data_IF_199398878030
#
_entry.id   IF_199398878030
#
_cell.length_a   1.000
_cell.length_b   1.000
_cell.length_c   1.000
_cell.angle_alpha   90.00
_cell.angle_beta   90.00
_cell.angle_gamma   90.00
#
_symmetry.space_group_name_H-M   'P 1'
#
loop_
_entity.id
_entity.type
_entity.pdbx_description
1 polymer ?
#
# COMPACT_ATOMS: atom_id res chain seq x y z
N UNK A 1 49.12 33.78 50.27
CA UNK A 1 50.28 34.59 50.12
C UNK A 1 51.37 34.69 48.87
N UNK A 2 50.93 34.56 47.42
CA UNK A 2 51.17 36.70 47.55
C UNK A 2 50.79 36.54 45.61
N UNK A 3 50.43 37.93 45.96
CA UNK A 3 49.78 38.39 44.11
C UNK A 3 50.99 38.75 43.38
N UNK A 4 51.20 39.66 42.16
CA UNK A 4 51.43 38.92 41.22
C UNK A 4 52.42 40.44 40.62
N UNK A 5 53.52 39.64 39.54
CA UNK A 5 53.18 41.61 38.99
C UNK A 5 52.46 41.06 37.20
N UNK A 6 52.08 42.13 36.93
CA UNK A 6 51.97 43.50 36.41
C UNK A 6 52.22 43.28 34.84
N UNK A 7 51.63 43.48 33.60
CA UNK A 7 51.29 44.06 32.64
C UNK A 7 52.64 45.20 32.43
N UNK A 8 52.78 45.48 30.58
CA UNK A 8 52.88 46.60 30.11
C UNK A 8 51.84 47.03 29.32
N UNK A 9 51.15 48.55 28.91
CA UNK A 9 50.33 48.76 28.31
C UNK A 9 51.13 49.37 26.83
N UNK A 10 50.37 49.31 26.21
CA UNK A 10 49.83 50.82 25.57
C UNK A 10 51.01 51.28 24.29
N UNK A 11 50.55 50.82 22.53
CA UNK A 11 50.71 51.89 21.66
C UNK A 11 49.48 51.41 20.66
N UNK A 12 48.77 52.34 20.26
CA UNK A 12 47.87 52.55 19.79
C UNK A 12 48.11 52.85 18.25
N UNK A 13 47.42 51.93 16.82
CA UNK A 13 47.20 52.77 15.60
C UNK A 13 45.89 52.31 14.69
N UNK A 14 44.70 52.74 15.15
CA UNK A 14 43.73 52.51 14.37
C UNK A 14 43.54 52.36 12.78
N UNK A 15 43.26 51.12 12.34
CA UNK A 15 42.25 51.69 10.87
C UNK A 15 40.62 51.68 10.82
N UNK A 16 40.44 51.83 11.38
CA UNK A 16 38.42 51.89 10.85
C UNK A 16 38.67 51.49 9.39
N UNK A 17 37.90 50.97 8.90
CA UNK A 17 36.64 50.60 7.70
C UNK A 17 35.88 49.44 7.91
N UNK A 18 34.35 49.72 8.71
CA UNK A 18 33.36 49.42 7.93
C UNK A 18 32.78 47.89 8.59
N UNK A 19 31.53 47.51 8.87
CA UNK A 19 30.54 47.14 8.66
C UNK A 19 30.28 46.43 7.43
N UNK A 20 30.00 44.58 7.49
CA UNK A 20 28.66 44.67 7.62
C UNK A 20 28.29 43.50 7.17
N UNK A 21 27.13 43.29 8.19
CA UNK A 21 26.43 41.64 8.56
C UNK A 21 25.88 41.11 7.39
N UNK A 22 26.35 39.76 7.47
CA UNK A 22 25.40 38.68 6.43
C UNK A 22 24.70 37.81 7.46
N UNK A 23 23.41 38.14 7.69
CA UNK A 23 22.27 37.11 7.82
C UNK A 23 21.95 35.86 6.72
N UNK A 24 23.01 34.97 7.01
CA UNK A 24 21.99 33.76 6.34
C UNK A 24 20.89 33.45 6.56
N UNK A 25 19.86 33.94 6.18
CA UNK A 25 18.43 33.53 6.03
C UNK A 25 18.14 32.59 5.00
N UNK A 26 18.02 31.32 5.06
CA UNK A 26 17.69 30.31 4.70
C UNK A 26 16.19 30.42 4.97
N UNK A 27 16.10 31.21 3.81
CA UNK A 27 14.12 30.98 3.01
C UNK A 27 14.28 29.69 1.91
N UNK A 28 13.50 29.01 2.41
CA UNK A 28 13.55 27.37 1.32
C UNK A 28 12.06 28.25 0.45
N UNK A 29 12.46 28.37 -0.95
CA UNK A 29 11.35 28.67 -1.77
C UNK A 29 9.58 27.57 -1.43
N UNK A 30 8.63 28.45 -1.56
CA UNK A 30 7.33 28.19 -1.69
C UNK A 30 7.13 27.06 -2.42
N UNK A 31 6.77 25.97 -1.35
CA UNK A 31 5.98 24.57 -2.40
C UNK A 31 5.02 25.15 -3.56
N UNK A 32 5.16 24.74 -5.07
CA UNK A 32 4.36 25.40 -6.04
C UNK A 32 3.21 23.98 -5.77
N UNK A 33 1.56 24.34 -5.47
CA UNK A 33 0.96 23.47 -6.08
C UNK A 33 1.04 23.16 -7.59
N UNK A 34 1.15 22.25 -8.44
CA UNK A 34 1.12 21.61 -9.74
C UNK A 34 -0.06 21.32 -9.80
N UNK A 35 -0.94 22.32 -10.59
CA UNK A 35 -2.59 21.84 -11.19
C UNK A 35 -2.65 20.80 -11.62
N UNK A 36 -3.23 19.86 -11.48
CA UNK A 36 -3.63 18.33 -12.44
C UNK A 36 -4.46 18.87 -14.12
N UNK A 37 -3.24 18.96 -14.85
CA UNK A 37 -3.86 19.31 -16.14
C UNK A 37 -4.31 17.96 -17.17
N UNK A 38 -5.64 18.00 -17.24
CA UNK A 38 -6.29 16.65 -18.45
C UNK A 38 -5.46 16.97 -19.33
N UNK A 39 -4.63 15.00 -19.65
CA UNK A 39 -4.08 15.13 -20.91
C UNK A 39 -5.25 13.99 -21.53
N UNK A 40 -5.31 15.04 -22.35
CA UNK A 40 -5.80 14.51 -23.67
C UNK A 40 -5.51 15.34 -25.09
N UNK A 41 -4.58 14.55 -25.42
CA UNK A 41 -4.68 14.95 -27.22
C UNK A 41 -4.07 14.07 -27.86
N UNK A 42 -4.98 13.72 -28.82
CA UNK A 42 -4.41 12.46 -29.95
C UNK A 42 -3.64 12.24 -30.53
N UNK A 43 -3.02 11.24 -30.59
CA UNK A 43 -2.08 11.27 -31.62
C UNK A 43 -2.14 11.03 -32.95
N UNK A 44 -1.06 12.20 -33.10
CA UNK A 44 -0.75 12.22 -34.82
C UNK A 44 0.48 11.35 -35.24
N UNK A 45 -0.10 10.62 -36.23
CA UNK A 45 0.98 9.39 -37.01
C UNK A 45 2.26 10.41 -37.37
N UNK A 46 3.48 10.74 -36.84
CA UNK A 46 4.56 11.18 -37.82
C UNK A 46 5.25 9.64 -37.69
N UNK A 47 5.18 9.13 -39.42
CA UNK A 47 6.03 8.59 -40.23
C UNK A 47 7.51 9.15 -39.96
N UNK A 48 7.99 8.30 -39.05
CA UNK A 48 9.84 8.38 -39.06
C UNK A 48 10.20 7.20 -39.95
N UNK A 49 10.66 7.90 -41.20
CA UNK A 49 11.68 7.69 -42.58
C UNK A 49 12.66 6.38 -41.87
N UNK A 50 12.34 5.49 -41.61
CA UNK A 50 13.78 4.49 -41.15
C UNK A 50 13.95 3.88 -42.67
N UNK A 51 15.26 4.02 -43.19
CA UNK A 51 15.95 3.24 -44.25
C UNK A 51 16.39 1.50 -44.06
N UNK A 52 14.82 1.04 -44.53
CA UNK A 52 14.69 -0.02 -44.42
C UNK A 52 15.12 -0.96 -45.84
N UNK A 53 15.44 -2.01 -46.08
CA UNK A 53 15.49 -2.46 -47.47
C UNK A 53 14.15 -2.72 -48.50
N UNK A 54 14.10 -1.50 -49.35
CA UNK A 54 12.51 -1.21 -49.98
C UNK A 54 11.64 -2.24 -50.43
N UNK A 55 12.08 -3.29 -50.37
CA UNK A 55 11.53 -4.92 -50.75
C UNK A 55 10.96 -5.68 -49.52
N UNK A 56 10.71 -5.07 -48.66
CA UNK A 56 10.03 -5.87 -46.81
C UNK A 56 9.05 -5.37 -46.74
N UNK A 57 8.34 -4.34 -47.67
CA UNK A 57 7.06 -3.93 -46.82
C UNK A 57 5.75 -4.56 -47.78
N UNK A 58 4.63 -5.25 -46.62
CA UNK A 58 3.66 -5.25 -47.34
C UNK A 58 2.80 -4.75 -48.24
N UNK A 59 2.80 -3.40 -48.60
CA UNK A 59 2.30 -2.97 -49.39
C UNK A 59 2.70 -2.80 -50.71
N UNK A 60 4.22 -3.10 -50.77
CA UNK A 60 5.16 -3.24 -52.12
C UNK A 60 4.72 -4.28 -52.69
N UNK A 61 4.66 -5.75 -51.91
CA UNK A 61 4.90 -7.00 -52.39
C UNK A 61 3.56 -6.92 -52.98
N UNK A 62 2.58 -6.31 -52.29
CA UNK A 62 1.21 -7.08 -53.13
C UNK A 62 1.15 -6.36 -54.67
N UNK A 63 1.47 -4.64 -54.91
CA UNK A 63 1.56 -3.82 -55.61
C UNK A 63 2.68 -4.66 -56.38
N UNK A 64 3.31 -5.35 -56.34
CA UNK A 64 4.34 -6.49 -57.57
C UNK A 64 3.61 -7.12 -57.81
N UNK A 65 2.61 -8.20 -57.22
CA UNK A 65 1.60 -8.92 -57.72
C UNK A 65 0.54 -8.20 -58.48
N UNK A 66 0.19 -7.55 -57.99
CA UNK A 66 -1.14 -6.94 -59.19
C UNK A 66 -0.54 -6.22 -60.21
N UNK A 67 0.19 -5.81 -60.03
CA UNK A 67 1.24 -4.97 -61.76
C UNK A 67 1.87 -6.73 -62.61
N UNK A 68 2.19 -7.73 -61.71
CA UNK A 68 2.60 -9.22 -62.52
C UNK A 68 1.40 -9.62 -62.88
N UNK A 69 0.10 -9.89 -62.21
CA UNK A 69 -1.16 -10.11 -62.79
C UNK A 69 -1.93 -9.55 -63.88
N UNK A 70 -1.89 -8.09 -63.94
CA UNK A 70 -1.97 -6.89 -65.41
C UNK A 70 -1.35 -7.83 -66.63
N UNK A 71 0.26 -8.42 -66.15
CA UNK A 71 1.22 -9.16 -67.56
C UNK A 71 0.98 -10.39 -67.59
N UNK A 72 -0.14 -10.96 -66.98
CA UNK A 72 -0.21 -12.53 -67.13
C UNK A 72 -1.49 -12.70 -67.96
N UNK A 73 -1.68 -13.82 -69.08
CA UNK A 73 -2.36 -13.92 -69.56
C UNK A 73 -2.39 -15.86 -69.62
N UNK A 74 -3.44 -16.47 -69.49
CA UNK A 74 -4.14 -17.81 -69.24
C UNK A 74 -2.81 -17.99 -68.15
N UNK A 75 -2.93 -17.46 -66.99
CA UNK A 75 -1.35 -18.42 -66.16
C UNK A 75 -0.16 -18.25 -66.45
N UNK A 76 0.49 -17.63 -67.67
CA UNK A 76 1.45 -17.36 -67.82
C UNK A 76 1.94 -15.84 -68.21
N UNK A 77 3.04 -15.21 -67.88
CA UNK A 77 3.57 -14.06 -67.92
C UNK A 77 4.27 -13.44 -69.09
N UNK A 78 4.36 -12.57 -69.48
CA UNK A 78 4.80 -11.77 -70.65
C UNK A 78 6.51 -11.66 -70.81
N UNK A 79 7.18 -12.25 -71.63
CA UNK A 79 8.07 -12.37 -71.54
C UNK A 79 8.47 -10.83 -71.68
N UNK A 80 9.85 -10.57 -70.73
CA UNK A 80 10.49 -9.24 -70.05
C UNK A 80 9.92 -8.93 -68.81
N UNK A 81 8.44 -9.24 -68.23
CA UNK A 81 7.88 -8.41 -67.74
C UNK A 81 8.57 -8.57 -66.39
N UNK A 82 9.14 -9.83 -65.75
CA UNK A 82 9.41 -9.58 -64.52
C UNK A 82 10.90 -8.71 -64.50
N UNK A 83 11.42 -8.34 -65.50
CA UNK A 83 12.82 -7.27 -65.26
C UNK A 83 11.86 -5.65 -65.24
N UNK A 84 10.95 -5.70 -65.79
CA UNK A 84 10.17 -4.43 -65.99
C UNK A 84 9.64 -3.89 -64.54
N UNK A 85 9.00 -4.98 -63.98
CA UNK A 85 8.81 -4.43 -62.78
C UNK A 85 9.27 -5.09 -61.66
N UNK A 86 10.77 -5.31 -61.74
CA UNK A 86 11.81 -5.67 -61.11
C UNK A 86 12.62 -3.62 -60.97
N UNK A 87 12.46 -3.37 -62.02
CA UNK A 87 13.00 -1.90 -62.18
C UNK A 87 11.68 -0.92 -61.46
N UNK A 88 10.87 -1.19 -62.03
CA UNK A 88 9.84 -0.09 -61.41
C UNK A 88 9.80 -0.14 -59.97
N UNK A 89 9.91 -1.31 -59.16
CA UNK A 89 10.38 -1.68 -57.50
C UNK A 89 11.17 -1.41 -57.05
N UNK A 90 12.15 -1.21 -58.17
CA UNK A 90 13.64 -1.56 -57.60
C UNK A 90 14.11 -2.25 -56.59
N UNK A 91 13.65 -3.73 -57.27
CA UNK A 91 13.34 -5.04 -56.42
C UNK A 91 14.29 -6.02 -57.15
N UNK A 92 15.03 -6.81 -57.04
CA UNK A 92 16.16 -7.78 -57.77
C UNK A 92 14.99 -8.52 -59.04
N UNK A 93 14.71 -9.22 -59.92
CA UNK A 93 14.51 -9.97 -60.35
C UNK A 93 14.05 -11.31 -59.95
N UNK A 94 14.71 -11.77 -59.20
CA UNK A 94 14.96 -12.99 -58.30
C UNK A 94 13.84 -12.80 -57.58
N UNK A 95 13.62 -11.61 -56.47
CA UNK A 95 12.88 -11.36 -55.59
C UNK A 95 11.71 -11.24 -56.15
N UNK A 96 10.99 -10.54 -57.39
CA UNK A 96 9.95 -10.35 -58.15
C UNK A 96 9.32 -11.65 -58.60
N UNK A 97 10.36 -12.89 -58.56
CA UNK A 97 9.84 -14.08 -59.29
C UNK A 97 9.93 -15.12 -58.40
N UNK A 98 10.39 -15.10 -56.97
CA UNK A 98 10.19 -15.79 -55.82
C UNK A 98 8.41 -15.20 -55.04
N UNK A 99 8.42 -13.67 -55.18
CA UNK A 99 6.83 -13.42 -54.87
C UNK A 99 6.01 -14.08 -55.99
N UNK A 100 5.89 -14.25 -57.25
CA UNK A 100 5.32 -14.97 -58.01
C UNK A 100 5.00 -16.17 -57.86
N UNK A 101 6.03 -16.91 -57.68
CA UNK A 101 6.20 -18.20 -57.14
C UNK A 101 5.39 -18.60 -56.31
N UNK A 102 5.59 -17.70 -55.02
CA UNK A 102 4.29 -17.52 -54.25
C UNK A 102 2.95 -17.71 -54.18
N UNK A 103 2.78 -16.45 -55.08
CA UNK A 103 1.45 -16.20 -55.81
C UNK A 103 0.66 -17.05 -56.54
N UNK A 104 1.21 -17.70 -57.52
CA UNK A 104 1.18 -19.12 -57.80
C UNK A 104 0.49 -20.19 -57.58
N UNK A 105 1.48 -20.67 -56.64
CA UNK A 105 0.75 -21.70 -55.67
C UNK A 105 -0.10 -21.66 -54.86
N UNK A 106 -0.42 -20.55 -54.29
CA UNK A 106 -1.91 -19.71 -53.86
C UNK A 106 -3.49 -20.03 -54.46
N UNK A 107 -2.79 -19.03 -55.63
CA UNK A 107 -3.82 -19.77 -56.50
C UNK A 107 -4.29 -20.46 -57.52
N UNK A 108 -3.12 -21.78 -57.16
CA UNK A 108 -3.37 -23.13 -57.77
C UNK A 108 -4.16 -23.92 -56.68
N UNK A 109 -4.21 -23.86 -55.43
CA UNK A 109 -4.62 -24.44 -54.83
C UNK A 109 -6.16 -23.56 -53.85
N UNK A 110 -6.73 -22.88 -54.09
CA UNK A 110 -7.61 -22.25 -54.47
C UNK A 110 -7.73 -21.23 -53.11
N UNK A 111 -6.49 -20.87 -52.28
CA UNK A 111 -6.46 -19.67 -50.98
C UNK A 111 -6.04 -18.29 -51.85
N UNK A 112 -6.04 -17.50 -50.85
CA UNK A 112 -6.23 -16.17 -51.01
C UNK A 112 -4.97 -15.88 -51.06
N UNK A 113 -4.21 -14.92 -51.94
CA UNK A 113 -2.75 -14.52 -52.13
C UNK A 113 -2.46 -14.09 -51.35
N UNK A 114 -1.46 -14.27 -50.08
CA UNK A 114 -0.52 -14.02 -48.75
C UNK A 114 1.00 -13.93 -49.18
N UNK A 115 1.53 -12.93 -49.91
CA UNK A 115 3.08 -12.38 -49.64
C UNK A 115 3.69 -11.88 -48.73
N UNK A 116 3.29 -11.53 -47.75
CA UNK A 116 4.05 -11.30 -46.62
C UNK A 116 5.58 -11.80 -46.29
N UNK A 117 6.11 -10.92 -46.07
CA UNK A 117 7.66 -10.90 -46.08
C UNK A 117 7.33 -12.24 -44.74
N UNK A 118 8.04 -13.43 -44.75
CA UNK A 118 7.91 -14.83 -43.38
C UNK A 118 9.33 -13.93 -43.02
N UNK A 119 10.16 -12.89 -43.10
CA UNK A 119 11.31 -12.59 -42.05
C UNK A 119 11.04 -12.33 -41.47
N UNK A 120 9.70 -11.25 -41.50
CA UNK A 120 8.85 -9.76 -40.41
C UNK A 120 8.38 -11.40 -39.35
N UNK A 121 8.77 -11.27 -37.76
CA UNK A 121 8.56 -12.43 -36.99
C UNK A 121 8.91 -13.50 -36.60
N UNK A 122 10.16 -13.68 -38.25
CA UNK A 122 10.78 -15.11 -38.08
C UNK A 122 12.41 -14.67 -37.85
N UNK A 123 12.46 -13.54 -38.11
CA UNK A 123 14.18 -13.36 -38.52
C UNK A 123 14.56 -12.79 -36.42
N UNK A 124 16.03 -12.76 -36.03
CA UNK A 124 15.93 -12.77 -34.85
C UNK A 124 16.15 -13.78 -33.56
N UNK A 125 17.16 -13.71 -33.12
CA UNK A 125 17.05 -14.18 -32.12
C UNK A 125 15.54 -14.98 -31.24
N UNK A 126 15.44 -16.40 -31.54
CA UNK A 126 13.93 -17.07 -30.75
C UNK A 126 14.01 -16.57 -29.64
N UNK A 127 13.23 -16.09 -28.30
CA UNK A 127 13.04 -15.77 -27.03
C UNK A 127 13.30 -17.32 -26.31
N UNK A 128 14.43 -16.77 -25.62
CA UNK A 128 14.95 -18.16 -24.30
C UNK A 128 13.28 -18.11 -23.24
N UNK A 129 12.56 -19.52 -23.32
CA UNK A 129 11.61 -19.75 -22.47
C UNK A 129 12.19 -20.10 -20.95
N UNK A 130 11.26 -19.62 -20.22
CA UNK A 130 12.27 -20.08 -18.61
C UNK A 130 12.01 -21.22 -18.47
N UNK A 131 12.86 -21.56 -18.12
CA UNK A 131 12.65 -23.60 -17.52
C UNK A 131 11.52 -23.52 -16.20
N UNK A 132 10.81 -23.90 -16.58
CA UNK A 132 10.18 -24.00 -15.31
C UNK A 132 10.49 -24.91 -14.38
N UNK A 133 10.69 -25.98 -14.54
CA UNK A 133 11.37 -27.35 -13.84
C UNK A 133 12.60 -26.98 -13.17
N UNK A 134 13.39 -26.24 -13.63
CA UNK A 134 14.63 -26.26 -12.85
C UNK A 134 14.29 -25.15 -12.11
N UNK A 135 13.76 -24.02 -12.41
CA UNK A 135 13.19 -22.71 -11.53
C UNK A 135 12.97 -23.19 -10.06
N UNK A 136 11.73 -24.43 -10.05
CA UNK A 136 11.03 -25.15 -9.41
C UNK A 136 11.90 -26.03 -8.31
N UNK A 137 12.89 -26.89 -8.66
CA UNK A 137 14.14 -27.63 -8.00
C UNK A 137 14.87 -26.25 -7.31
N UNK A 138 14.68 -24.72 -7.45
CA UNK A 138 15.68 -23.89 -6.77
C UNK A 138 15.15 -23.60 -5.82
N UNK A 139 15.29 -23.77 -4.31
CA UNK A 139 14.68 -23.49 -2.61
C UNK A 139 14.67 -21.82 -3.35
N UNK A 140 14.08 -21.53 -2.64
CA UNK A 140 13.47 -19.85 -2.31
C UNK A 140 14.94 -19.29 -1.49
N UNK A 141 15.68 -19.70 -0.64
CA UNK A 141 16.66 -18.86 -0.54
C UNK A 141 17.66 -18.73 -1.12
N UNK A 142 18.02 -19.16 -2.54
CA UNK A 142 18.54 -19.43 -3.70
C UNK A 142 18.41 -18.35 -4.62
N UNK A 143 16.64 -17.73 -4.47
CA UNK A 143 16.31 -17.29 -5.91
C UNK A 143 15.59 -15.79 -5.11
N UNK A 144 16.27 -15.15 -3.90
CA UNK A 144 15.56 -13.97 -3.34
C UNK A 144 15.82 -12.80 -4.05
N UNK A 145 16.94 -12.97 -5.02
CA UNK A 145 17.49 -11.59 -5.60
C UNK A 145 17.87 -12.18 -7.09
N UNK A 146 18.27 -10.79 -7.66
CA UNK A 146 17.99 -11.15 -9.51
C UNK A 146 19.12 -12.12 -9.75
N UNK A 147 20.01 -12.05 -9.14
CA UNK A 147 21.58 -12.31 -9.18
C UNK A 147 21.33 -13.39 -8.66
N UNK A 148 20.99 -14.11 -7.62
CA UNK A 148 21.29 -15.58 -7.05
C UNK A 148 20.10 -16.33 -7.97
N UNK A 149 19.31 -15.81 -8.11
CA UNK A 149 17.98 -16.86 -9.56
C UNK A 149 18.99 -16.76 -10.54
N UNK A 150 19.70 -15.70 -11.27
CA UNK A 150 20.49 -16.36 -12.59
C UNK A 150 21.28 -17.19 -12.23
N UNK A 151 22.39 -17.08 -11.12
CA UNK A 151 22.99 -17.67 -10.97
C UNK A 151 22.85 -19.33 -10.67
N UNK A 152 21.83 -19.70 -10.32
CA UNK A 152 20.97 -20.67 -9.86
C UNK A 152 19.73 -21.19 -11.19
N UNK A 153 19.86 -20.70 -11.90
CA UNK A 153 19.35 -20.83 -13.36
C UNK A 153 20.35 -21.20 -14.41
N UNK A 154 21.54 -21.13 -13.80
CA UNK A 154 22.46 -21.02 -14.84
C UNK A 154 21.99 -19.58 -16.20
N UNK A 155 21.79 -18.99 -15.92
CA UNK A 155 21.61 -17.56 -16.78
C UNK A 155 21.90 -16.09 -16.52
N UNK A 156 22.24 -15.43 -17.28
CA UNK A 156 22.56 -13.93 -17.19
C UNK A 156 21.46 -13.35 -16.23
N UNK A 157 21.60 -12.37 -15.76
CA UNK A 157 20.61 -11.69 -15.01
C UNK A 157 19.71 -10.62 -15.49
N UNK A 158 20.36 -10.18 -16.91
CA UNK A 158 19.24 -9.17 -17.88
C UNK A 158 18.64 -10.33 -18.30
N UNK A 159 18.57 -11.86 -18.34
CA UNK A 159 18.01 -12.80 -19.03
C UNK A 159 16.48 -12.56 -18.06
N UNK A 160 16.87 -12.87 -16.28
CA UNK A 160 15.86 -12.40 -15.39
C UNK A 160 15.28 -11.35 -15.44
N UNK A 161 15.84 -10.43 -15.47
CA UNK A 161 15.18 -9.07 -15.99
C UNK A 161 13.86 -8.93 -16.64
N UNK A 162 14.32 -9.80 -18.22
CA UNK A 162 13.47 -9.33 -19.40
C UNK A 162 12.23 -10.71 -18.57
N UNK A 163 12.89 -11.85 -18.10
CA UNK A 163 10.80 -12.50 -17.51
C UNK A 163 10.25 -12.02 -16.86
N UNK A 164 10.72 -11.06 -15.49
CA UNK A 164 10.10 -9.95 -14.80
C UNK A 164 9.38 -9.08 -15.84
N UNK A 165 9.88 -8.27 -17.11
CA UNK A 165 9.44 -7.56 -17.98
C UNK A 165 8.50 -8.15 -18.75
N UNK A 166 8.57 -9.03 -19.07
CA UNK A 166 7.49 -9.97 -19.98
C UNK A 166 6.55 -10.33 -19.14
N UNK A 167 6.47 -10.89 -17.65
CA UNK A 167 5.56 -11.61 -16.87
C UNK A 167 5.66 -13.18 -16.86
N UNK A 168 6.79 -13.32 -17.59
CA UNK A 168 7.24 -15.17 -17.43
C UNK A 168 7.18 -15.48 -15.86
N UNK A 169 7.75 -14.60 -15.14
CA UNK A 169 8.35 -14.44 -13.19
C UNK A 169 7.52 -13.33 -12.90
N UNK A 170 6.92 -13.46 -12.12
CA UNK A 170 6.90 -12.52 -10.59
C UNK A 170 7.83 -12.11 -9.65
N UNK A 171 8.27 -11.04 -9.36
CA UNK A 171 8.17 -10.74 -7.79
C UNK A 171 7.22 -11.47 -6.68
N UNK A 172 7.18 -11.33 -5.63
CA UNK A 172 6.68 -11.54 -4.68
C UNK A 172 7.28 -11.01 -3.06
N UNK A 173 6.78 -10.06 -2.24
CA UNK A 173 6.98 -10.06 -0.92
C UNK A 173 6.37 -10.72 0.13
N UNK A 174 7.07 -11.22 0.43
CA UNK A 174 6.42 -12.35 1.71
C UNK A 174 6.85 -11.53 3.19
N UNK A 175 5.84 -10.93 3.87
CA UNK A 175 5.65 -10.51 4.82
C UNK A 175 6.20 -11.78 6.01
N UNK A 176 6.69 -11.68 7.09
CA UNK A 176 6.49 -12.10 8.03
C UNK A 176 5.62 -12.17 9.25
N UNK A 177 4.17 -12.99 9.02
CA UNK A 177 3.32 -13.16 10.04
C UNK A 177 3.68 -13.30 11.37
N UNK A 178 2.49 -13.45 12.26
CA UNK A 178 2.47 -13.84 13.68
C UNK A 178 2.48 -15.17 13.62
N UNK A 179 3.33 -15.87 14.73
CA UNK A 179 3.30 -16.80 14.85
C UNK A 179 2.13 -17.40 15.38
N UNK A 180 1.15 -18.59 14.96
CA UNK A 180 -0.17 -19.02 16.48
C UNK A 180 -0.07 -20.13 16.57
N UNK A 181 0.25 -21.09 17.57
CA UNK A 181 0.40 -21.79 18.25
C UNK A 181 -1.21 -22.86 17.91
N UNK A 182 -1.44 -24.09 17.86
CA UNK A 182 -2.77 -24.29 17.65
C UNK A 182 -3.38 -23.99 18.79
N UNK A 183 -3.43 -24.02 20.40
CA UNK A 183 -3.96 -22.78 21.18
C UNK A 183 -4.52 -21.51 20.84
N UNK A 184 -3.78 -21.30 19.87
CA UNK A 184 -3.77 -19.80 19.92
C UNK A 184 -4.77 -19.50 18.18
N UNK A 185 -4.61 -20.85 17.77
CA UNK A 185 -5.55 -20.92 16.30
C UNK A 185 -6.91 -21.23 16.80
N UNK A 186 -6.86 -22.44 18.06
CA UNK A 186 -8.46 -22.46 18.36
C UNK A 186 -9.57 -20.90 18.99
N UNK A 187 -8.35 -20.14 19.85
CA UNK A 187 -8.84 -19.33 20.24
C UNK A 187 -9.53 -18.38 19.23
N UNK A 188 -8.50 -18.19 18.63
CA UNK A 188 -8.93 -17.57 17.11
C UNK A 188 -10.27 -17.99 16.45
N UNK A 189 -10.47 -19.57 16.08
CA UNK A 189 -11.53 -19.92 16.00
C UNK A 189 -13.00 -19.87 16.75
N UNK A 190 -12.66 -20.10 17.83
CA UNK A 190 -13.91 -19.52 18.57
C UNK A 190 -14.10 -18.50 18.86
N UNK A 191 -13.06 -17.25 18.74
CA UNK A 191 -13.66 -15.94 18.71
C UNK A 191 -14.58 -15.36 17.19
N UNK A 192 -14.39 -15.88 16.47
CA UNK A 192 -15.11 -15.60 15.50
C UNK A 192 -16.21 -16.26 15.17
N UNK A 193 -16.20 -17.81 15.75
CA UNK A 193 -17.71 -17.90 16.00
C UNK A 193 -18.58 -17.81 17.30
N UNK A 194 -18.47 -16.63 18.00
CA UNK A 194 -18.72 -16.58 19.39
C UNK A 194 -19.26 -15.34 18.71
N UNK A 195 -18.82 -14.39 17.32
CA UNK A 195 -19.55 -13.25 16.89
C UNK A 195 -20.58 -13.92 15.62
N UNK A 196 -20.37 -15.05 15.46
CA UNK A 196 -21.43 -15.47 14.79
C UNK A 196 -23.25 -15.11 15.41
N UNK A 197 -24.09 -14.23 14.74
CA UNK A 197 -25.26 -13.51 15.11
C UNK A 197 -25.80 -15.07 15.12
N UNK A 198 -26.53 -15.66 15.96
CA UNK A 198 -27.61 -16.67 16.79
C UNK A 198 -28.64 -16.43 15.75
N UNK A 199 -29.90 -15.76 15.88
CA UNK A 199 -30.97 -16.02 14.72
C UNK A 199 -30.41 -16.23 13.04
N UNK A 200 -29.08 -16.15 12.85
CA UNK A 200 -28.77 -16.46 11.69
C UNK A 200 -28.26 -17.73 11.27
N UNK A 201 -28.22 -18.39 12.19
CA UNK A 201 -27.51 -20.21 12.34
C UNK A 201 -29.29 -20.99 12.23
N UNK A 202 -28.68 -22.30 11.39
CA UNK A 202 -28.02 -22.56 10.70
C UNK A 202 -27.96 -22.24 8.88
N UNK A 203 -29.09 -21.46 8.68
CA UNK A 203 -29.23 -21.17 7.26
C UNK A 203 -28.52 -19.90 6.46
N UNK A 204 -28.45 -19.18 6.97
CA UNK A 204 -27.09 -18.00 6.61
C UNK A 204 -26.46 -17.45 7.72
N UNK A 205 -25.55 -17.75 7.90
CA UNK A 205 -24.46 -17.95 9.18
C UNK A 205 -23.67 -15.97 9.24
N UNK A 206 -24.34 -14.98 9.95
CA UNK A 206 -23.63 -14.22 9.27
C UNK A 206 -23.14 -12.94 10.67
N UNK A 207 -22.02 -12.39 10.13
CA UNK A 207 -21.41 -11.81 11.82
C UNK A 207 -22.32 -10.48 12.61
N UNK A 208 -21.64 -10.59 13.50
CA UNK A 208 -22.42 -9.53 14.58
C UNK A 208 -22.01 -8.24 14.12
N UNK A 209 -22.98 -7.32 13.94
CA UNK A 209 -22.68 -6.16 13.07
C UNK A 209 -22.35 -4.65 13.59
N UNK A 210 -21.34 -5.23 15.01
CA UNK A 210 -20.44 -4.17 15.69
C UNK A 210 -20.98 -2.73 16.12
N UNK A 211 -22.05 -2.63 15.63
CA UNK A 211 -22.58 -1.04 16.44
C UNK A 211 -22.60 -0.64 17.56
N UNK A 212 -22.18 -1.80 18.53
CA UNK A 212 -22.19 -1.62 20.05
C UNK A 212 -20.66 -1.90 20.37
N UNK A 213 -19.56 -2.10 19.46
CA UNK A 213 -18.50 -2.33 19.76
C UNK A 213 -17.53 -1.42 19.22
N UNK A 214 -16.58 -0.47 20.27
CA UNK A 214 -15.63 0.61 19.76
C UNK A 214 -13.96 -0.73 19.97
N UNK A 215 -13.51 -0.71 18.85
CA UNK A 215 -12.12 -0.86 18.68
C UNK A 215 -10.64 0.18 19.15
N UNK A 216 -10.10 -0.34 19.96
CA UNK A 216 -8.95 0.37 20.55
C UNK A 216 -7.72 -0.20 20.25
N UNK A 217 -6.53 0.67 19.74
CA UNK A 217 -5.65 0.17 19.75
C UNK A 217 -3.90 1.26 19.67
N UNK A 218 -3.44 1.12 20.31
CA UNK A 218 -1.90 1.80 20.25
C UNK A 218 -1.19 1.96 19.00
N UNK A 219 -0.51 2.78 18.65
CA UNK A 219 0.51 3.13 17.80
C UNK A 219 1.14 3.93 18.05
N UNK A 220 2.59 3.63 17.77
CA UNK A 220 4.18 4.90 17.94
C UNK A 220 3.72 5.63 16.16
N UNK A 221 4.16 6.77 16.19
CA UNK A 221 4.29 7.21 14.98
C UNK A 221 5.18 8.21 15.11
N UNK A 222 6.51 7.69 14.21
CA UNK A 222 7.69 8.22 13.58
C UNK A 222 7.77 9.46 13.14
N UNK A 223 8.28 10.79 13.48
CA UNK A 223 8.29 11.84 12.93
C UNK A 223 9.11 11.81 10.76
N UNK A 224 9.98 10.59 11.06
CA UNK A 224 10.62 10.27 9.92
C UNK A 224 10.57 8.61 9.92
N UNK A 225 10.45 8.40 8.80
CA UNK A 225 10.83 6.38 8.48
C UNK A 225 12.70 6.52 8.30
N UNK A 226 12.69 5.08 8.23
CA UNK A 226 14.54 4.91 8.57
C UNK A 226 15.04 4.76 6.58
N UNK A 227 13.19 4.53 6.15
CA UNK A 227 14.01 4.11 5.09
C UNK A 227 12.78 4.41 4.21
N UNK A 228 12.88 5.03 3.19
CA UNK A 228 11.67 5.96 2.40
C UNK A 228 12.63 6.17 0.64
N UNK A 229 11.27 5.53 -0.07
CA UNK A 229 11.55 5.17 -1.34
C UNK A 229 11.16 6.68 -2.00
N UNK A 230 12.13 7.20 -2.75
CA UNK A 230 11.35 8.89 -3.74
C UNK A 230 11.50 8.07 -5.26
N UNK A 231 10.91 9.00 -5.54
CA UNK A 231 10.90 8.91 -7.11
C UNK A 231 11.41 10.69 -7.35
N UNK A 232 12.22 10.04 -8.03
CA UNK A 232 13.34 11.51 -8.68
C UNK A 232 13.05 11.30 -10.10
N UNK A 233 13.56 12.61 -10.88
CA UNK A 233 13.79 12.62 -12.62
C UNK A 233 15.41 12.27 -12.84
N UNK A 234 15.68 11.78 -13.41
CA UNK A 234 17.28 11.35 -13.92
C UNK A 234 18.12 12.76 -13.82
N UNK A 235 17.85 13.88 -14.02
CA UNK A 235 18.66 14.89 -13.27
C UNK A 235 18.62 15.33 -12.22
N UNK A 236 17.83 14.85 -11.38
CA UNK A 236 17.86 15.60 -9.71
C UNK A 236 18.49 14.79 -8.74
N UNK A 237 19.14 15.58 -8.14
CA UNK A 237 20.51 14.77 -7.07
C UNK A 237 19.39 14.25 -6.26
N UNK A 238 20.32 12.78 -5.72
CA UNK A 238 19.43 11.83 -4.73
C UNK A 238 19.84 12.44 -3.82
N UNK A 239 17.89 12.62 -2.72
CA UNK A 239 18.17 13.07 -1.71
C UNK A 239 18.88 12.84 -0.34
N UNK A 240 19.57 13.60 -0.02
CA UNK A 240 20.34 13.20 1.32
C UNK A 240 19.86 13.59 2.34
N UNK A 241 19.82 12.32 3.36
CA UNK A 241 18.87 11.93 4.94
C UNK A 241 19.95 11.84 5.96
N UNK A 242 20.10 12.97 6.97
CA UNK A 242 21.28 12.29 8.20
C UNK A 242 20.39 12.60 9.12
N UNK A 243 20.47 11.52 10.54
CA UNK A 243 20.00 11.95 11.79
C UNK A 243 21.32 11.29 12.37
N UNK A 244 21.70 11.39 13.31
CA UNK A 244 22.80 11.62 14.18
C UNK A 244 22.56 9.80 14.87
N UNK A 245 21.66 9.45 15.00
CA UNK A 245 21.21 8.01 15.78
C UNK A 245 19.71 7.76 15.52
N UNK A 246 19.56 6.30 14.37
CA UNK A 246 18.00 5.69 14.22
C UNK A 246 17.54 5.45 15.63
N UNK A 247 18.24 5.22 16.45
CA UNK A 247 17.58 4.86 17.76
C UNK A 247 16.63 6.45 18.66
N UNK A 248 17.03 7.37 18.02
CA UNK A 248 16.53 8.82 19.08
C UNK A 248 15.60 9.26 17.65
N UNK A 249 15.35 8.81 16.70
CA UNK A 249 14.22 9.34 16.12
C UNK A 249 12.80 9.77 16.58
N UNK A 250 12.31 11.23 16.73
CA UNK A 250 11.08 11.42 17.83
C UNK A 250 10.22 11.03 17.26
N UNK A 251 9.11 10.08 18.28
CA UNK A 251 8.11 9.51 18.05
C UNK A 251 6.99 9.91 19.04
N UNK A 252 5.90 9.63 18.93
CA UNK A 252 4.89 9.69 20.04
C UNK A 252 3.85 8.73 19.73
N UNK A 253 3.40 7.76 21.13
CA UNK A 253 2.24 6.72 20.86
C UNK A 253 1.14 7.55 21.05
N UNK A 254 -0.02 6.80 20.13
CA UNK A 254 -1.17 7.85 20.33
C UNK A 254 -2.66 6.27 20.58
N UNK A 255 -3.30 6.16 21.51
CA UNK A 255 -4.40 5.39 21.63
C UNK A 255 -5.55 5.87 20.78
N UNK A 256 -5.59 5.32 19.77
CA UNK A 256 -6.79 5.78 18.89
C UNK A 256 -8.03 4.55 19.00
N UNK A 257 -9.44 5.25 18.74
CA UNK A 257 -10.44 4.40 19.31
C UNK A 257 -12.21 4.72 18.44
N UNK A 258 -12.07 3.65 17.54
CA UNK A 258 -13.47 3.87 16.33
C UNK A 258 -14.11 3.02 16.69
N UNK A 259 -15.20 3.17 16.28
CA UNK A 259 -16.16 2.24 16.60
C UNK A 259 -17.34 2.51 14.91
N UNK A 260 -18.27 1.35 14.76
CA UNK A 260 -19.11 1.16 13.56
C UNK A 260 -19.96 2.65 12.95
N UNK A 261 -19.34 2.95 12.03
CA UNK A 261 -20.15 4.41 11.24
C UNK A 261 -21.84 4.13 10.82
N UNK A 262 -22.64 4.97 11.70
CA UNK A 262 -23.91 4.99 10.93
C UNK A 262 -24.88 5.58 9.96
N UNK A 263 -25.07 5.00 9.10
CA UNK A 263 -26.04 5.76 8.26
C UNK A 263 -27.54 5.71 8.27
N UNK A 264 -28.14 6.73 7.87
CA UNK A 264 -29.79 6.55 7.91
C UNK A 264 -30.09 5.61 6.76
N UNK A 265 -31.72 5.94 6.74
CA UNK A 265 -32.22 5.33 5.32
C UNK A 265 -31.48 6.15 3.76
N UNK A 266 -31.42 7.48 3.90
CA UNK A 266 -31.10 8.03 2.72
C UNK A 266 -29.52 8.32 2.65
N UNK A 267 -29.02 7.28 3.53
CA UNK A 267 -27.41 7.51 3.26
C UNK A 267 -26.92 8.62 3.98
N UNK A 268 -27.38 9.58 5.05
CA UNK A 268 -26.88 10.67 5.61
C UNK A 268 -26.20 10.05 6.50
N UNK A 269 -25.30 10.55 7.34
CA UNK A 269 -24.11 10.11 8.51
C UNK A 269 -24.91 10.38 9.26
N UNK A 270 -25.55 9.66 10.33
CA UNK A 270 -25.60 9.62 11.71
C UNK A 270 -24.85 9.44 12.65
N UNK A 271 -23.90 8.89 12.36
CA UNK A 271 -22.58 9.07 13.47
C UNK A 271 -21.43 8.00 12.50
N UNK A 272 -20.48 8.62 12.67
CA UNK A 272 -19.32 9.00 11.64
C UNK A 272 -18.09 8.02 12.14
N UNK A 273 -18.74 7.09 13.52
CA UNK A 273 -17.91 6.32 14.02
C UNK A 273 -16.46 6.61 14.87
N UNK A 274 -15.97 7.74 15.32
CA UNK A 274 -14.71 8.45 15.38
C UNK A 274 -14.93 8.78 16.92
N UNK A 275 -14.25 8.08 17.91
CA UNK A 275 -14.38 8.41 19.55
C UNK A 275 -13.03 9.53 19.75
N UNK A 276 -11.95 9.29 19.31
CA UNK A 276 -11.11 9.71 19.61
C UNK A 276 -9.61 9.18 19.14
N UNK A 277 -8.92 10.21 19.07
CA UNK A 277 -6.69 9.55 18.84
C UNK A 277 -6.29 10.56 20.19
N UNK A 278 -5.50 9.90 21.01
CA UNK A 278 -5.27 10.66 22.17
C UNK A 278 -3.40 10.38 21.68
N UNK A 279 -2.75 11.47 21.96
CA UNK A 279 -1.20 11.47 22.60
C UNK A 279 -1.03 11.09 23.30
N UNK A 280 0.04 10.14 23.98
CA UNK A 280 0.73 9.96 25.41
C UNK A 280 2.08 11.33 25.27
N UNK A 281 1.34 12.16 25.78
CA UNK A 281 2.38 13.74 26.11
C UNK A 281 2.13 14.09 27.26
N UNK A 282 2.95 14.60 27.59
CA UNK A 282 3.11 15.86 29.03
C UNK A 282 3.59 16.76 28.54
N UNK A 283 3.17 18.39 29.41
CA UNK A 283 4.12 19.37 29.60
C UNK A 283 5.12 19.25 30.02
N UNK A 284 6.37 19.85 29.77
CA UNK A 284 7.66 19.97 30.87
C UNK A 284 8.08 21.44 30.25
N UNK A 285 8.52 22.27 31.61
CA UNK A 285 9.29 23.14 30.71
C UNK A 285 10.68 22.94 30.24
N UNK A 286 11.37 23.78 29.52
CA UNK A 286 12.66 23.70 29.03
C UNK A 286 13.55 24.06 29.81
N UNK A 287 14.52 22.93 30.36
CA UNK A 287 15.65 23.54 31.07
C UNK A 287 16.67 24.05 31.08
N UNK A 288 17.05 24.12 29.06
CA UNK A 288 18.05 24.78 28.99
C UNK A 288 17.49 26.18 27.84
N UNK A 289 18.01 27.30 27.60
CA UNK A 289 18.46 28.11 26.76
C UNK A 289 18.55 27.14 25.32
N UNK A 290 17.67 27.20 24.30
CA UNK A 290 18.43 26.95 23.08
C UNK A 290 18.38 28.50 22.16
N UNK A 291 19.04 28.34 20.81
CA UNK A 291 18.52 29.44 19.41
C UNK A 291 17.85 29.55 19.52
N UNK A 292 16.39 28.92 19.40
CA UNK A 292 15.05 28.95 18.87
C UNK A 292 14.36 29.19 20.56
N UNK A 293 14.98 29.33 21.71
CA UNK A 293 13.35 28.70 22.90
C UNK A 293 14.57 29.48 23.94
N UNK A 294 13.88 30.16 25.00
CA UNK A 294 14.50 30.62 25.78
C UNK A 294 14.09 29.41 27.22
N UNK A 295 14.79 29.16 28.12
CA UNK A 295 14.48 28.37 29.54
C UNK A 295 13.26 28.63 30.09
N UNK A 296 12.50 27.74 30.29
CA UNK A 296 10.84 27.92 30.75
C UNK A 296 10.48 27.93 29.85
N UNK A 297 9.94 27.73 28.55
CA UNK A 297 9.31 28.00 27.69
C UNK A 297 8.31 26.43 28.01
N UNK A 298 7.08 25.96 27.97
CA UNK A 298 6.63 24.65 28.29
C UNK A 298 6.60 24.02 26.71
N UNK A 299 6.85 22.82 26.90
CA UNK A 299 7.36 22.23 25.54
C UNK A 299 6.10 20.76 26.26
N UNK A 300 5.37 20.37 24.78
CA UNK A 300 4.74 18.99 24.82
C UNK A 300 5.92 18.29 24.35
N UNK A 301 6.25 16.83 25.58
CA UNK A 301 7.14 15.43 25.13
C UNK A 301 6.36 14.55 25.38
N UNK A 302 6.94 13.31 24.43
CA UNK A 302 6.12 12.29 24.46
C UNK A 302 6.75 11.59 25.67
N UNK A 303 6.03 10.91 26.20
CA UNK A 303 5.79 9.92 27.58
C UNK A 303 6.53 8.30 26.44
N UNK A 304 7.98 8.29 27.18
CA UNK A 304 8.76 7.65 26.50
C UNK A 304 8.55 6.11 27.26
N UNK A 305 7.48 5.94 28.15
CA UNK A 305 7.24 4.50 28.65
C UNK A 305 6.43 5.21 29.32
N UNK A 306 5.29 3.93 28.43
CA UNK A 306 3.85 3.78 29.09
C UNK A 306 3.61 2.18 29.67
N UNK A 307 3.56 2.81 30.91
CA UNK A 307 2.91 1.50 31.97
C UNK A 307 1.54 1.35 31.93
N UNK A 308 1.25 0.23 32.75
CA UNK A 308 -0.13 0.04 33.11
C UNK A 308 -0.91 1.38 33.54
N UNK A 309 -0.43 2.05 34.53
CA UNK A 309 -0.88 2.90 34.91
C UNK A 309 -1.19 3.94 34.06
N UNK A 310 -0.25 4.64 33.13
CA UNK A 310 -0.24 5.31 31.85
C UNK A 310 -1.97 5.41 30.96
N UNK A 311 -1.72 3.60 31.00
CA UNK A 311 -2.75 3.34 30.08
C UNK A 311 -4.33 3.54 30.74
N UNK A 312 -4.21 2.94 32.19
CA UNK A 312 -5.29 3.22 32.65
C UNK A 312 -5.72 4.76 32.81
N UNK A 313 -4.72 5.83 33.19
CA UNK A 313 -5.13 6.99 32.85
C UNK A 313 -5.68 7.61 31.96
N UNK A 314 -5.16 7.14 30.64
CA UNK A 314 -5.66 7.17 28.91
C UNK A 314 -7.27 7.13 29.17
N UNK A 315 -7.32 5.63 29.56
CA UNK A 315 -8.55 5.20 29.44
C UNK A 315 -9.61 5.78 30.44
N UNK A 316 -9.15 6.33 31.82
CA UNK A 316 -10.19 7.21 32.50
C UNK A 316 -10.12 8.30 31.99
N UNK A 317 -9.03 8.95 31.73
CA UNK A 317 -9.51 10.01 31.50
C UNK A 317 -9.59 10.73 30.38
N UNK A 318 -9.23 10.23 29.10
CA UNK A 318 -9.63 10.62 27.84
C UNK A 318 -10.78 9.74 27.17
N UNK A 319 -10.36 8.05 26.94
CA UNK A 319 -11.44 7.42 26.31
C UNK A 319 -12.67 7.52 26.85
N UNK A 320 -13.22 6.94 28.23
CA UNK A 320 -14.74 7.17 28.54
C UNK A 320 -15.26 8.14 28.57
N UNK A 321 -14.49 9.13 29.03
CA UNK A 321 -15.57 10.46 28.68
C UNK A 321 -15.83 10.61 27.04
N UNK A 322 -14.88 10.37 26.38
CA UNK A 322 -14.91 10.70 24.64
C UNK A 322 -16.29 9.65 24.30
N UNK A 323 -16.46 8.41 25.03
CA UNK A 323 -17.35 7.58 24.74
C UNK A 323 -18.55 8.12 25.20
N UNK A 324 -18.48 8.37 26.47
CA UNK A 324 -19.45 9.00 26.82
C UNK A 324 -20.47 10.02 25.88
N UNK A 325 -19.58 11.12 25.84
CA UNK A 325 -20.41 12.35 24.94
C UNK A 325 -20.21 12.07 23.81
N UNK A 326 -19.76 10.84 22.87
CA UNK A 326 -19.93 10.75 21.61
C UNK A 326 -20.43 9.37 21.33
N UNK A 327 -21.40 8.73 21.95
CA UNK A 327 -21.99 7.80 22.05
C UNK A 327 -23.46 8.20 20.96
N UNK A 328 -23.51 7.00 19.56
CA UNK A 328 -25.17 7.58 19.20
C UNK A 328 -26.33 6.71 19.87
N UNK A 329 -25.89 5.94 20.13
CA UNK A 329 -26.88 4.95 21.01
C UNK A 329 -27.69 5.12 22.06
N UNK A 330 -28.89 5.09 22.05
CA UNK A 330 -29.93 5.45 23.05
C UNK A 330 -29.64 4.45 24.50
N UNK A 331 -29.07 2.85 23.76
CA UNK A 331 -28.48 1.75 24.04
C UNK A 331 -26.93 2.26 25.10
N UNK A 332 -26.95 2.25 26.63
CA UNK A 332 -25.28 2.54 26.67
C UNK A 332 -24.80 1.30 27.22
N UNK A 333 -25.29 -0.10 26.68
CA UNK A 333 -24.13 -1.45 26.60
C UNK A 333 -23.19 -0.87 25.38
N UNK A 334 -22.11 -0.99 25.33
CA UNK A 334 -20.89 -1.05 24.84
C UNK A 334 -19.55 -1.49 25.13
N UNK A 335 -19.21 -2.54 24.20
CA UNK A 335 -17.77 -3.35 24.14
C UNK A 335 -16.90 -2.85 23.75
N UNK A 336 -15.52 -2.77 24.21
CA UNK A 336 -14.48 -2.07 23.73
C UNK A 336 -13.57 -3.38 23.49
N UNK A 337 -13.40 -3.48 22.59
CA UNK A 337 -12.35 -4.11 22.63
C UNK A 337 -10.65 -4.18 22.08
N UNK A 338 -10.00 -4.53 23.21
CA UNK A 338 -8.53 -4.40 22.86
C UNK A 338 -7.36 -5.51 22.84
N UNK A 339 -5.92 -5.53 22.23
CA UNK A 339 -5.06 -6.30 22.46
C UNK A 339 -5.12 -6.93 24.08
N UNK A 340 -4.29 -7.78 24.09
CA UNK A 340 -3.68 -8.77 25.29
C UNK A 340 -2.26 -8.70 24.99
N UNK A 341 -1.66 -7.32 25.22
CA UNK A 341 -0.23 -6.46 25.50
C UNK A 341 -0.40 -6.26 27.35
N UNK A 342 0.65 -6.99 27.60
CA UNK A 342 0.92 -6.97 29.14
C UNK A 342 0.60 -5.31 29.89
N UNK A 343 1.09 -3.72 29.10
CA UNK A 343 0.49 -2.94 29.87
C UNK A 343 -1.17 -2.47 29.79
N UNK A 344 -2.04 -3.37 29.34
CA UNK A 344 -2.80 -2.91 29.30
C UNK A 344 -4.33 -3.48 30.62
N UNK A 345 -4.92 -2.74 30.72
CA UNK A 345 -5.68 -2.83 32.44
C UNK A 345 -6.44 -3.92 32.04
N UNK A 346 -6.46 -4.84 33.02
CA UNK A 346 -7.40 -6.01 33.26
C UNK A 346 -8.75 -5.92 33.13
N UNK A 347 -9.68 -6.97 32.83
CA UNK A 347 -11.14 -6.32 32.37
C UNK A 347 -12.04 -6.75 33.34
N UNK A 348 -11.16 -6.52 34.49
CA UNK A 348 -11.72 -6.77 35.97
C UNK A 348 -11.33 -5.81 36.82
N UNK A 349 -10.37 -4.66 36.45
CA UNK A 349 -9.95 -3.28 36.89
C UNK A 349 -10.91 -2.80 37.75
N UNK A 350 -10.85 -2.30 39.27
CA UNK A 350 -12.55 -1.82 39.54
C UNK A 350 -12.35 -0.37 38.97
N UNK A 351 -11.14 0.31 39.07
CA UNK A 351 -11.83 1.44 39.08
C UNK A 351 -11.82 1.91 37.74
N UNK A 352 -11.46 1.01 36.98
CA UNK A 352 -11.75 1.55 35.05
C UNK A 352 -13.94 0.75 35.25
N UNK A 353 -14.28 -0.87 35.87
CA UNK A 353 -15.69 -0.80 35.95
C UNK A 353 -15.91 0.36 36.82
N UNK A 354 -15.61 0.80 37.72
CA UNK A 354 -16.41 1.75 38.26
C UNK A 354 -16.82 3.00 37.30
N UNK A 355 -15.49 3.31 36.68
CA UNK A 355 -15.96 4.72 35.98
C UNK A 355 -16.78 4.20 34.66
N UNK A 356 -16.60 2.83 33.85
CA UNK A 356 -17.15 2.26 32.93
C UNK A 356 -18.55 2.14 32.87
N UNK A 357 -19.01 1.88 34.67
CA UNK A 357 -20.55 1.42 34.58
C UNK A 357 -21.31 2.97 35.58
N UNK A 358 -20.59 3.99 35.73
CA UNK A 358 -21.11 5.14 36.20
C UNK A 358 -22.41 5.90 35.66
N UNK A 359 -23.27 6.11 36.01
CA UNK A 359 -24.24 7.04 35.13
C UNK A 359 -25.19 6.30 33.99
N UNK A 360 -25.53 4.65 34.59
CA UNK A 360 -26.39 4.15 33.86
C UNK A 360 -25.86 3.08 32.24
N UNK A 361 -24.32 3.46 32.45
CA UNK A 361 -23.40 3.21 31.08
C UNK A 361 -22.75 1.57 31.57
N UNK A 362 -22.84 0.40 30.64
CA UNK A 362 -22.58 -0.89 30.33
C UNK A 362 -21.55 -1.16 29.74
N UNK A 363 -19.95 -0.40 29.95
CA UNK A 363 -19.47 -0.50 29.21
C UNK A 363 -18.24 -1.60 29.78
N UNK A 364 -17.99 -2.72 28.81
CA UNK A 364 -17.44 -3.56 29.09
C UNK A 364 -16.01 -3.65 28.03
N UNK A 365 -14.66 -3.98 28.71
CA UNK A 365 -13.60 -4.51 27.94
C UNK A 365 -13.68 -5.66 27.47
N UNK A 366 -13.32 -6.13 26.52
CA UNK A 366 -13.09 -7.77 25.85
C UNK A 366 -11.80 -7.66 25.07
N UNK A 367 -10.94 -8.50 25.33
CA UNK A 367 -9.87 -8.95 24.68
C UNK A 367 -9.98 -9.74 23.24
N UNK A 368 -9.63 -9.61 22.15
CA UNK A 368 -9.02 -9.88 20.98
C UNK A 368 -8.23 -10.86 21.34
N UNK A 369 -8.18 -12.28 20.55
CA UNK A 369 -7.09 -13.33 20.59
C UNK A 369 -5.86 -13.00 20.10
N UNK A 370 -4.75 -13.25 21.36
CA UNK A 370 -3.24 -12.93 20.87
C UNK A 370 -2.80 -13.46 19.16
N UNK A 371 -1.56 -12.45 19.24
CA UNK A 371 -0.96 -12.41 17.89
C UNK A 371 -2.88 -12.03 16.34
N UNK A 372 -3.32 -11.65 17.20
CA UNK A 372 -4.11 -10.81 15.91
C UNK A 372 -4.60 -9.75 15.81
N UNK A 373 -3.54 -9.13 15.04
CA UNK A 373 -3.39 -7.79 14.29
C UNK A 373 -4.32 -7.73 12.93
N UNK A 374 -4.71 -9.18 12.52
CA UNK A 374 -5.85 -8.83 11.34
C UNK A 374 -7.32 -8.48 11.86
N UNK A 375 -7.37 -8.81 13.26
CA UNK A 375 -8.64 -8.78 13.81
C UNK A 375 -8.71 -7.57 14.84
N UNK A 376 -8.21 -6.61 14.90
CA UNK A 376 -8.32 -4.89 15.10
C UNK A 376 -8.77 -4.50 13.71
N UNK A 377 -9.48 -3.67 14.09
CA UNK A 377 -9.90 -2.04 12.72
C UNK A 377 -8.91 -1.75 12.52
N UNK A 378 -8.06 -1.20 13.77
CA UNK A 378 -7.21 0.05 13.29
C UNK A 378 -5.90 -0.65 12.84
N UNK A 379 -5.66 -1.63 13.32
CA UNK A 379 -4.17 -2.49 12.30
C UNK A 379 -4.44 -2.31 11.14
N UNK A 380 -5.76 -2.87 11.06
CA UNK A 380 -6.34 -4.04 9.83
C UNK A 380 -6.24 -2.70 8.46
N UNK A 381 -6.76 -1.51 8.82
CA UNK A 381 -6.57 -0.41 8.20
C UNK A 381 -6.11 0.85 7.95
N UNK A 382 -6.37 1.42 9.26
CA UNK A 382 -6.49 2.93 9.31
C UNK A 382 -4.85 3.49 10.07
N UNK A 383 -3.69 3.10 10.53
CA UNK A 383 -2.82 3.36 11.19
C UNK A 383 -1.72 3.39 10.03
N UNK A 384 -1.62 1.89 8.97
CA UNK A 384 -1.09 2.50 7.76
C UNK A 384 -1.62 3.31 7.06
N UNK A 385 -2.73 3.77 6.82
CA UNK A 385 -3.23 5.21 6.11
C UNK A 385 -2.53 6.82 7.24
N UNK A 386 -2.63 6.67 7.95
CA UNK A 386 -2.13 7.65 8.53
C UNK A 386 -0.66 7.97 8.74
N UNK A 387 0.25 7.00 9.06
CA UNK A 387 1.72 6.76 8.87
C UNK A 387 2.24 7.23 7.47
N UNK A 388 1.06 6.92 6.45
CA UNK A 388 1.29 6.95 4.69
C UNK A 388 1.11 8.94 4.60
N UNK A 389 0.09 9.42 5.81
CA UNK A 389 0.07 10.79 5.52
C UNK A 389 0.95 11.50 6.19
N UNK A 390 1.53 11.57 7.47
CA UNK A 390 2.29 11.81 8.08
C UNK A 390 3.61 11.95 7.13
N UNK A 391 4.36 10.37 6.83
CA UNK A 391 5.54 10.33 6.13
C UNK A 391 5.48 11.91 4.60
N UNK A 392 4.42 11.62 4.28
CA UNK A 392 3.39 12.73 2.98
C UNK A 392 3.81 14.77 3.54
N UNK A 393 3.27 14.54 4.84
CA UNK A 393 3.68 15.80 5.64
C UNK A 393 4.62 16.53 5.90
N UNK A 394 6.05 15.49 5.95
CA UNK A 394 7.00 15.83 6.33
C UNK A 394 7.57 16.83 7.58
N UNK A 395 6.39 16.51 8.49
CA UNK A 395 6.95 17.32 9.85
C UNK A 395 8.19 17.11 10.34
N UNK A 396 8.43 18.51 11.37
CA UNK A 396 10.10 18.42 11.36
C UNK A 396 9.64 18.68 13.08
N UNK A 397 9.00 18.72 14.01
CA UNK A 397 8.45 18.69 15.27
C UNK A 397 7.44 18.08 16.02
N UNK A 398 7.62 17.68 17.32
CA UNK A 398 6.55 16.69 18.02
C UNK A 398 5.09 17.64 17.97
N UNK A 399 4.88 18.62 18.00
CA UNK A 399 3.38 19.34 17.75
C UNK A 399 2.69 19.32 16.56
N UNK A 400 3.83 19.28 15.21
CA UNK A 400 3.41 18.90 13.63
C UNK A 400 3.22 17.94 14.08
N UNK A 401 3.63 16.84 14.67
CA UNK A 401 3.37 15.41 14.16
C UNK A 401 2.04 15.00 14.76
N UNK A 402 1.58 15.75 16.30
CA UNK A 402 0.35 15.48 16.88
C UNK A 402 -0.93 16.36 16.00
N UNK A 403 -0.72 17.37 15.37
CA UNK A 403 -1.41 18.00 14.14
C UNK A 403 -1.83 17.59 13.38
N UNK A 404 -0.94 16.56 12.59
CA UNK A 404 -0.98 15.77 11.06
C UNK A 404 -1.60 14.55 11.92
N UNK A 405 -1.27 14.10 12.74
CA UNK A 405 -2.07 12.48 12.81
C UNK A 405 -3.50 13.05 13.25
N UNK A 406 -3.41 14.24 14.31
CA UNK A 406 -5.10 14.01 14.40
C UNK A 406 -5.88 14.68 13.12
N UNK A 407 -5.53 15.88 12.51
CA UNK A 407 -6.06 16.26 11.54
C UNK A 407 -6.03 14.83 10.31
N UNK A 408 -5.63 13.82 10.17
CA UNK A 408 -5.59 12.95 9.52
C UNK A 408 -6.63 11.68 10.39
N UNK A 409 -6.87 11.74 11.24
CA UNK A 409 -7.85 10.84 12.32
C UNK A 409 -9.42 11.35 12.00
N UNK A 410 -9.06 12.85 11.80
CA UNK A 410 -10.67 13.79 11.68
C UNK A 410 -10.66 13.63 10.46
N UNK A 411 -10.42 13.80 9.36
CA UNK A 411 -10.25 13.36 7.95
C UNK A 411 -10.69 11.92 7.48
N UNK A 412 -11.05 10.73 8.62
CA UNK A 412 -11.13 9.63 8.18
C UNK A 412 -12.78 10.00 7.71
N UNK A 413 -13.04 9.60 6.39
CA UNK A 413 -14.49 9.56 6.17
C UNK A 413 -15.38 7.84 6.59
N UNK A 414 -16.71 8.30 7.06
CA UNK A 414 -17.37 7.31 7.47
C UNK A 414 -17.64 5.78 6.71
N UNK A 415 -17.63 6.12 5.24
CA UNK A 415 -17.56 5.04 4.57
C UNK A 415 -16.36 4.06 4.43
N UNK A 416 -15.00 4.67 4.16
CA UNK A 416 -13.70 4.04 4.20
C UNK A 416 -13.72 3.65 5.89
N UNK A 417 -14.23 3.68 6.90
CA UNK A 417 -14.62 3.82 8.12
C UNK A 417 -15.27 2.39 8.02
N UNK A 418 -16.26 2.07 7.96
CA UNK A 418 -16.89 0.73 7.38
C UNK A 418 -16.63 -0.28 6.53
N UNK A 419 -16.29 0.39 5.62
CA UNK A 419 -15.13 -0.37 4.61
C UNK A 419 -14.16 -1.69 5.40
N UNK A 420 -13.54 -0.75 6.35
CA UNK A 420 -12.76 -1.84 7.21
C UNK A 420 -13.22 -2.84 8.02
N UNK A 421 -14.61 -2.47 8.47
CA UNK A 421 -15.54 -3.61 9.53
C UNK A 421 -15.86 -4.36 8.36
N UNK A 422 -15.84 -4.51 7.21
CA UNK A 422 -16.82 -5.19 6.73
C UNK A 422 -15.16 -6.39 5.90
N UNK A 423 -14.13 -5.51 6.19
CA UNK A 423 -12.98 -6.23 5.77
C UNK A 423 -12.64 -7.36 6.87
N UNK A 424 -12.65 -6.71 8.17
CA UNK A 424 -12.45 -7.53 9.35
C UNK A 424 -13.37 -8.76 9.06
N UNK A 425 -14.60 -8.63 9.24
CA UNK A 425 -15.96 -9.80 9.00
C UNK A 425 -15.26 -10.61 7.81
N UNK A 426 -14.86 -10.09 6.47
CA UNK A 426 -14.64 -10.75 6.05
C UNK A 426 -13.17 -12.11 6.21
N UNK A 427 -12.17 -11.31 6.91
CA UNK A 427 -11.06 -11.55 7.33
C UNK A 427 -11.60 -12.95 8.42
N UNK A 428 -12.47 -12.42 9.54
CA UNK A 428 -12.95 -13.76 10.36
C UNK A 428 -13.64 -14.91 9.48
N UNK A 429 -14.00 -14.77 8.43
CA UNK A 429 -14.34 -15.83 7.67
C UNK A 429 -13.79 -16.67 7.23
N UNK A 430 -12.26 -15.87 6.53
CA UNK A 430 -11.20 -16.78 6.29
C UNK A 430 -10.28 -17.49 7.20
N UNK A 431 -10.55 -16.76 8.79
CA UNK A 431 -10.01 -17.94 9.72
C UNK A 431 -10.65 -18.48 10.24
N UNK A 432 -12.24 -18.55 10.16
CA UNK A 432 -13.07 -20.25 10.03
C UNK A 432 -12.89 -20.70 8.72
N UNK A 433 -12.10 -20.50 7.95
CA UNK A 433 -12.19 -21.03 6.93
C UNK A 433 -10.20 -21.82 7.00
N UNK A 434 -9.74 -21.24 7.64
CA UNK A 434 -8.43 -22.18 7.62
C UNK A 434 -7.96 -22.62 9.38
N UNK A 435 -9.41 -23.12 9.90
CA UNK A 435 -9.61 -23.52 11.22
C UNK A 435 -8.54 -22.53 12.59
N UNK A 436 -8.48 -21.32 12.43
CA UNK A 436 -7.72 -20.38 13.33
C UNK A 436 -6.50 -19.91 12.67
N UNK A 437 -6.23 -20.53 11.09
CA UNK A 437 -4.99 -20.43 11.20
C UNK A 437 -4.67 -18.78 10.34
N UNK A 438 -3.71 -18.32 9.72
CA UNK A 438 -3.45 -16.66 9.54
C UNK A 438 -3.00 -16.74 8.23
N UNK A 439 -2.74 -18.27 7.48
CA UNK A 439 -2.05 -18.45 5.99
C UNK A 439 -3.22 -18.16 4.61
N UNK A 440 -4.00 -16.48 4.87
CA UNK A 440 -4.59 -16.41 3.75
C UNK A 440 -4.14 -14.43 3.25
N UNK A 441 -4.58 -14.45 2.26
CA UNK A 441 -4.96 -12.94 1.97
C UNK A 441 -5.72 -12.40 2.36
N UNK A 442 -5.61 -10.87 2.49
CA UNK A 442 -6.70 -10.35 3.10
C UNK A 442 -7.80 -9.98 1.80
N UNK A 443 -9.52 -10.62 1.93
CA UNK A 443 -10.36 -10.63 1.21
C UNK A 443 -10.31 -9.45 0.22
N UNK A 444 -10.73 -9.28 -1.23
CA UNK A 444 -11.48 -8.37 -1.43
C UNK A 444 -12.47 -8.09 -1.80
N UNK A 445 -14.12 -7.73 -1.38
CA UNK A 445 -15.07 -7.85 -2.21
C UNK A 445 -15.63 -6.82 -3.01
N UNK A 446 -14.73 -5.40 -3.33
CA UNK A 446 -14.99 -4.36 -4.57
C UNK A 446 -16.27 -3.63 -3.89
N UNK A 447 -16.55 -3.40 -2.07
CA UNK A 447 -17.05 -2.49 -1.55
C UNK A 447 -17.33 -1.36 -2.08
N UNK A 448 -16.46 -0.37 -2.35
CA UNK A 448 -16.41 0.83 -3.35
C UNK A 448 -17.55 0.26 -4.75
N UNK A 449 -17.54 -0.89 -5.42
CA UNK A 449 -18.85 -0.86 -6.60
C UNK A 449 -19.81 -1.31 -5.78
N UNK A 450 -19.85 -1.99 -5.15
CA UNK A 450 -21.21 -2.58 -4.34
C UNK A 450 -21.93 -1.30 -3.89
N UNK A 451 -20.93 -0.25 -2.94
CA UNK A 451 -22.04 1.02 -2.70
C UNK A 451 -22.42 1.61 -3.62
N UNK A 452 -21.86 1.61 -5.00
CA UNK A 452 -22.42 2.87 -5.69
C UNK A 452 -23.81 2.12 -6.51
N UNK A 453 -23.55 0.82 -6.38
CA UNK A 453 -24.60 -0.11 -6.69
C UNK A 453 -25.78 -0.35 -5.91
N UNK A 454 -25.47 0.74 -4.61
CA UNK A 454 -26.95 0.18 -3.89
C UNK A 454 -26.71 -1.42 -2.90
N UNK A 455 -25.91 -2.32 -3.15
CA UNK A 455 -25.68 -3.63 -3.05
C UNK A 455 -24.47 -3.75 -1.81
N UNK A 456 -24.17 -2.66 -1.19
CA UNK A 456 -22.95 -3.42 0.08
C UNK A 456 -24.12 -3.75 1.21
N UNK A 457 -23.27 -4.99 1.52
CA UNK A 457 -24.35 -5.67 2.64
C UNK A 457 -23.76 -4.87 3.99
N UNK A 458 -24.57 -4.62 4.93
CA UNK A 458 -24.75 -4.43 6.18
C UNK A 458 -23.80 -5.33 7.31
N UNK A 459 -23.66 -6.37 6.66
CA UNK A 459 -22.46 -7.63 7.53
C UNK A 459 -22.16 -8.42 6.18
N UNK A 460 -21.11 -9.16 6.69
CA UNK A 460 -20.54 -9.95 6.16
C UNK A 460 -21.05 -11.66 6.56
N UNK A 461 -21.24 -12.16 5.99
CA UNK A 461 -21.43 -13.22 6.30
C UNK A 461 -20.08 -14.66 5.76
N UNK A 462 -20.48 -16.33 6.35
CA UNK A 462 -19.98 -17.31 5.61
C UNK A 462 -21.14 -18.73 5.33
N UNK A 463 -20.73 -19.50 4.12
CA UNK A 463 -21.68 -20.43 3.99
C UNK A 463 -21.46 -21.36 5.31
N UNK A 464 -23.11 -21.83 5.25
CA UNK A 464 -23.40 -23.08 5.88
C UNK A 464 -22.02 -24.02 6.42
N UNK A 465 -21.93 -24.58 5.14
CA UNK A 465 -20.59 -25.19 5.39
C UNK A 465 -19.18 -24.94 5.96
N UNK A 466 -18.81 -23.71 5.85
CA UNK A 466 -17.66 -23.55 6.66
C UNK A 466 -18.04 -23.18 7.79
N UNK A 467 -19.70 -22.89 8.41
CA UNK A 467 -19.20 -22.40 9.95
C UNK A 467 -19.63 -23.97 10.46
N UNK A 468 -20.41 -24.90 9.62
CA UNK A 468 -20.00 -25.98 10.59
C UNK A 468 -18.87 -26.73 10.03
N UNK A 469 -18.33 -27.46 9.47
CA UNK A 469 -16.55 -27.53 9.40
C UNK A 469 -16.06 -26.83 10.38
N UNK A 470 -16.19 -25.64 10.78
CA UNK A 470 -15.25 -24.67 12.32
C UNK A 470 -15.49 -25.18 13.18
N UNK A 471 -17.06 -25.07 13.48
CA UNK A 471 -17.84 -25.82 14.92
C UNK A 471 -17.30 -27.20 15.21
N UNK A 472 -17.42 -27.43 13.72
CA UNK A 472 -17.29 -29.64 14.49
C UNK A 472 -16.21 -29.39 14.39
N UNK A 473 -14.99 -28.73 14.01
CA UNK A 473 -13.49 -28.92 14.50
C UNK A 473 -12.89 -28.03 15.62
N UNK A 474 -14.16 -27.55 15.88
CA UNK A 474 -13.59 -26.49 17.47
C UNK A 474 -14.08 -27.74 18.45
N UNK A 475 -15.25 -28.11 18.58
CA UNK A 475 -15.88 -29.21 19.51
C UNK A 475 -14.84 -30.74 19.61
N UNK A 476 -14.28 -31.16 18.48
CA UNK A 476 -13.21 -31.71 18.52
C UNK A 476 -11.84 -31.60 19.21
N UNK A 477 -11.61 -30.65 19.11
CA UNK A 477 -10.16 -29.81 19.50
C UNK A 477 -10.33 -28.97 20.90
N UNK A 478 -11.14 -28.84 21.76
CA UNK A 478 -11.67 -28.58 22.97
C UNK A 478 -11.76 -29.55 23.83
#
# INVERSE_FOLDING_TARGET
MVSPPSSPSLSTASLLSSFSSNSCSTNLPPLVQVPLLSLDTPAAEEETSSLGKKGCEKHNRKRVIDKLLQFSKNGKLQRGCMKEVAAEFNISTKTVGKIWSIAKTQMQAGLPVDVQCKWIGNSGKKRGTVNTQKMLAVPFHRRKNMRALAFAMDVSKSTVQRWLKSKDIRRHSNAIKPFLCEKGKLKRLKYCLDHITAPSIPINPTFHHFYDYIHIDEKWFNITKEKTTFYALPEEPDPYRTAQSKAHIPKIMFLAAVGRPRFGNDGAVLWDGKIGIFPFTFEAETKRSSKNRPAGTLEVKATTTINRDEMKKMLLEKLLPAIKEKWPGPRRDVIIQQDNAKPHVDMNDLEFVQAAQEGDWNIKLQFQPPNSPDLNILDLGYFRSIDTILDQAASRKLEDLITVVTTSFTALTPEKLNNVFLTCQSVMGEVLKQKGGNNFKIPHMGKSSLARLGRLPDNVGVSQEVYQEAKTFLEEHM
#
